data_IF_128593958523
#
_entry.id   IF_128593958523
#
_cell.length_a   1.000
_cell.length_b   1.000
_cell.length_c   1.000
_cell.angle_alpha   90.00
_cell.angle_beta   90.00
_cell.angle_gamma   90.00
#
_symmetry.space_group_name_H-M   'P 1'
#
loop_
_entity.id
_entity.type
_entity.pdbx_description
1 polymer ?
#
# COMPACT_ATOMS: atom_id res chain seq x y z
N UNK A 1 19.50 2.90 -1.10
CA UNK A 1 18.85 1.79 -0.28
C UNK A 1 17.20 1.52 -1.10
N UNK A 2 17.14 0.13 -1.06
CA UNK A 2 15.91 -0.56 -1.81
C UNK A 2 14.23 -0.77 -0.69
N UNK A 3 14.99 -0.90 0.50
CA UNK A 3 13.87 -1.15 0.96
C UNK A 3 13.01 0.08 1.84
N UNK A 4 13.74 1.70 1.84
CA UNK A 4 12.92 2.64 1.31
C UNK A 4 12.31 2.97 0.43
N UNK A 5 12.65 2.46 -0.59
CA UNK A 5 11.22 2.24 -1.49
C UNK A 5 10.64 1.82 -1.88
N UNK A 6 9.81 0.47 -0.77
CA UNK A 6 9.03 -0.16 -0.51
C UNK A 6 7.72 0.59 0.13
N UNK A 7 7.15 0.45 -0.77
CA UNK A 7 5.74 1.04 -0.07
C UNK A 7 4.90 0.55 1.17
N UNK A 8 4.77 1.39 2.29
CA UNK A 8 4.19 1.44 3.83
C UNK A 8 6.34 1.98 4.72
N UNK A 9 6.93 1.92 3.55
CA UNK A 9 8.31 1.47 4.59
C UNK A 9 8.56 3.90 4.64
N UNK A 10 9.39 4.54 6.14
CA UNK A 10 9.58 5.47 5.56
C UNK A 10 11.24 5.35 6.59
N UNK A 11 11.58 6.24 6.58
CA UNK A 11 13.03 6.44 6.92
C UNK A 11 12.59 6.53 8.46
N UNK A 12 11.45 6.01 9.35
CA UNK A 12 11.14 5.74 10.98
C UNK A 12 11.43 5.00 11.22
N UNK A 13 10.43 4.09 9.80
CA UNK A 13 9.92 2.81 10.34
C UNK A 13 11.41 1.88 9.32
N UNK A 14 11.72 1.85 8.84
CA UNK A 14 13.39 1.62 7.79
C UNK A 14 14.31 0.76 9.20
N UNK A 15 14.53 1.72 10.05
CA UNK A 15 15.29 1.57 10.81
C UNK A 15 14.85 0.68 12.00
N UNK A 16 13.21 0.49 12.37
CA UNK A 16 13.01 -0.13 12.99
C UNK A 16 12.95 -1.52 12.67
N UNK A 17 12.65 -1.65 10.79
CA UNK A 17 12.93 -3.02 10.26
C UNK A 17 14.69 -2.87 10.26
N UNK A 18 15.31 -2.86 9.88
CA UNK A 18 16.53 -2.87 9.68
C UNK A 18 17.18 -4.02 11.35
N UNK A 19 16.82 -2.94 12.11
CA UNK A 19 17.39 -4.10 13.19
C UNK A 19 16.39 -5.32 13.88
N UNK A 20 15.28 -5.81 13.05
CA UNK A 20 14.61 -6.60 13.38
C UNK A 20 14.56 -7.70 11.87
N UNK A 21 15.21 -7.64 11.08
CA UNK A 21 15.27 -8.13 10.04
C UNK A 21 16.74 -8.25 9.29
N UNK A 22 17.27 -9.43 9.17
CA UNK A 22 18.92 -9.17 8.59
C UNK A 22 18.83 -9.44 7.00
N UNK A 23 17.83 -9.80 6.25
CA UNK A 23 18.02 -9.89 4.83
C UNK A 23 16.82 -9.93 4.21
N UNK A 24 16.26 -9.81 3.26
CA UNK A 24 14.87 -9.87 2.39
C UNK A 24 14.05 -11.46 2.60
N UNK A 25 14.90 -12.11 2.75
CA UNK A 25 14.61 -13.69 3.13
C UNK A 25 13.33 -14.08 3.97
N UNK A 26 14.27 -13.54 5.52
CA UNK A 26 13.47 -12.86 6.75
C UNK A 26 12.26 -12.24 6.51
N UNK A 27 12.63 -11.25 5.95
CA UNK A 27 11.29 -10.14 5.44
C UNK A 27 10.16 -10.77 4.82
N UNK A 28 10.55 -11.73 3.69
CA UNK A 28 9.18 -12.14 2.82
C UNK A 28 8.53 -13.24 3.59
N UNK A 29 9.09 -14.09 4.93
CA UNK A 29 8.44 -14.81 5.99
C UNK A 29 7.94 -14.39 6.90
N UNK A 30 7.68 -12.65 7.41
CA UNK A 30 7.06 -12.49 7.92
C UNK A 30 5.65 -12.32 8.05
N UNK A 31 4.33 -12.39 8.50
CA UNK A 31 2.71 -12.25 8.80
C UNK A 31 2.64 -10.78 8.85
N UNK A 32 1.59 -10.59 8.31
CA UNK A 32 1.33 -9.18 8.67
C UNK A 32 1.10 -8.31 9.64
N UNK A 33 0.59 -9.43 10.40
CA UNK A 33 0.35 -8.70 11.87
C UNK A 33 2.10 -8.37 12.93
N UNK A 34 2.97 -9.35 12.08
CA UNK A 34 4.57 -8.98 13.02
C UNK A 34 5.15 -8.02 12.07
N UNK A 35 4.51 -7.80 10.51
CA UNK A 35 5.04 -6.58 10.00
C UNK A 35 4.56 -5.29 10.37
N UNK A 36 3.24 -5.36 10.88
CA UNK A 36 2.73 -4.44 11.40
C UNK A 36 3.04 -3.81 13.00
N UNK A 37 3.90 -4.55 13.39
CA UNK A 37 4.15 -5.32 14.90
C UNK A 37 5.39 -4.03 14.75
N UNK A 38 6.21 -4.39 13.93
CA UNK A 38 7.69 -4.12 13.91
C UNK A 38 7.42 -2.66 13.14
N UNK A 39 6.94 -2.28 12.09
CA UNK A 39 6.54 -0.89 11.73
C UNK A 39 5.42 0.02 12.70
N UNK A 40 5.49 -0.29 14.01
CA UNK A 40 4.22 -0.03 14.68
C UNK A 40 3.23 1.29 14.16
N UNK A 41 2.98 0.25 12.93
CA UNK A 41 1.36 0.30 12.63
C UNK A 41 0.81 -0.76 11.90
N UNK A 42 -0.48 -0.69 11.73
CA UNK A 42 -1.24 -1.95 11.22
C UNK A 42 -1.42 -1.60 9.55
N UNK A 43 -1.19 -0.03 9.31
CA UNK A 43 -1.23 -0.03 7.80
C UNK A 43 -0.55 0.16 6.97
N UNK A 44 0.81 0.47 7.90
CA UNK A 44 2.29 0.52 6.89
C UNK A 44 2.52 -1.18 6.72
N UNK A 45 2.47 -2.00 7.48
CA UNK A 45 2.67 -3.57 7.72
C UNK A 45 1.60 -4.02 6.45
N UNK A 46 0.37 -3.80 6.61
CA UNK A 46 -0.61 -4.27 5.43
C UNK A 46 -0.40 -3.84 3.94
N UNK A 47 0.25 -2.41 4.24
CA UNK A 47 1.18 -1.97 2.63
C UNK A 47 2.21 -2.90 2.26
N UNK A 48 2.97 -3.08 2.93
CA UNK A 48 3.76 -3.66 2.87
C UNK A 48 4.08 -5.48 2.71
N UNK A 49 3.09 -6.27 3.53
CA UNK A 49 2.98 -7.36 3.16
C UNK A 49 2.25 -8.04 2.09
N UNK A 50 1.41 -7.04 1.19
CA UNK A 50 0.38 -6.89 0.05
C UNK A 50 1.81 -6.70 -1.41
N UNK A 51 2.67 -5.94 -1.03
CA UNK A 51 3.29 -5.55 -1.80
C UNK A 51 4.97 -6.78 -2.12
N UNK A 52 5.09 -7.52 -0.78
CA UNK A 52 5.94 -8.69 -1.05
C UNK A 52 5.00 -9.88 -1.56
N UNK A 53 3.80 -9.91 -1.04
CA UNK A 53 2.68 -11.05 -1.11
C UNK A 53 1.82 -11.16 -2.15
N UNK A 54 1.73 -10.01 -2.94
CA UNK A 54 1.34 -10.00 -4.63
C UNK A 54 1.91 -9.98 -5.24
N UNK A 55 1.74 -11.28 -6.04
CA UNK A 55 1.99 -11.58 -7.33
C UNK A 55 1.75 -10.29 -7.94
N UNK A 56 2.46 -10.25 -8.93
CA UNK A 56 2.21 -8.99 -9.87
C UNK A 56 1.02 -9.26 -10.81
N UNK A 57 -0.58 -9.68 -10.24
CA UNK A 57 -1.49 -9.38 -10.93
C UNK A 57 -2.11 -8.04 -11.68
N UNK A 58 -1.50 -7.89 -12.87
CA UNK A 58 -1.81 -6.85 -13.79
C UNK A 58 -2.73 -5.75 -12.83
N UNK A 59 -1.53 -4.50 -12.89
CA UNK A 59 -2.40 -3.32 -13.09
C UNK A 59 -2.87 -2.57 -13.95
N UNK A 60 -3.74 -3.31 -14.83
CA UNK A 60 -3.59 -2.75 -15.84
C UNK A 60 -6.13 -2.70 -15.59
N UNK A 61 -6.54 -3.07 -14.93
CA UNK A 61 -7.78 -2.73 -14.65
C UNK A 61 -8.49 -1.65 -13.84
N UNK A 62 -7.90 -1.67 -13.11
CA UNK A 62 -8.61 -1.01 -11.51
C UNK A 62 -8.90 0.88 -11.89
N UNK A 63 -7.93 1.47 -12.95
CA UNK A 63 -7.49 2.99 -13.35
C UNK A 63 -9.08 3.25 -13.74
N UNK A 64 -9.56 2.96 -14.29
CA UNK A 64 -10.53 3.15 -15.44
C UNK A 64 -12.19 3.85 -14.63
N UNK A 65 -12.21 2.98 -13.67
CA UNK A 65 -13.49 2.69 -12.78
C UNK A 65 -13.81 4.50 -11.63
N UNK A 66 -12.49 4.21 -11.48
CA UNK A 66 -12.26 6.09 -10.31
C UNK A 66 -12.61 6.99 -11.11
N UNK A 67 -12.20 7.10 -11.81
CA UNK A 67 -11.97 8.30 -13.38
C UNK A 67 -13.96 8.63 -13.64
N UNK A 68 -14.10 7.36 -13.90
CA UNK A 68 -15.61 7.67 -13.98
C UNK A 68 -17.02 8.31 -13.35
N UNK A 69 -16.92 7.56 -11.98
CA UNK A 69 -17.52 8.50 -10.29
C UNK A 69 -16.93 9.73 -10.31
N UNK A 70 -16.27 10.39 -10.35
CA UNK A 70 -16.07 11.61 -9.85
C UNK A 70 -16.62 12.55 -11.53
N UNK A 71 -16.70 12.34 -12.34
CA UNK A 71 -17.33 13.01 -13.86
C UNK A 71 -19.07 13.37 -13.58
N UNK A 72 -19.18 12.20 -13.07
CA UNK A 72 -21.18 12.20 -13.54
C UNK A 72 -21.64 12.71 -12.38
N UNK A 73 -20.72 13.07 -11.05
CA UNK A 73 -21.29 13.08 -9.89
C UNK A 73 -21.40 15.06 -9.82
N UNK A 74 -20.45 15.61 -10.47
CA UNK A 74 -20.52 17.14 -10.52
C UNK A 74 -21.75 17.69 -11.58
N UNK A 75 -21.73 17.25 -12.48
CA UNK A 75 -22.16 17.17 -14.06
C UNK A 75 -23.64 17.73 -13.63
N UNK A 76 -24.53 16.31 -12.61
CA UNK A 76 -26.03 16.32 -12.39
C UNK A 76 -26.52 17.16 -11.63
N UNK A 77 -25.99 18.09 -10.78
CA UNK A 77 -26.28 18.89 -10.13
C UNK A 77 -27.09 19.99 -10.56
N UNK A 78 -26.79 20.14 -12.29
CA UNK A 78 -27.30 21.37 -12.70
C UNK A 78 -28.29 21.05 -13.52
N UNK A 79 -28.70 20.16 -13.35
CA UNK A 79 -29.66 19.84 -14.83
C UNK A 79 -31.25 19.34 -14.17
N UNK A 80 -31.89 19.83 -12.85
CA UNK A 80 -33.12 19.64 -12.71
C UNK A 80 -33.82 21.01 -11.82
N UNK A 81 -33.40 22.40 -12.85
CA UNK A 81 -34.35 23.17 -12.58
C UNK A 81 -34.56 23.66 -14.00
N UNK A 82 -35.60 23.24 -14.61
CA UNK A 82 -36.37 23.96 -15.64
C UNK A 82 -37.82 22.78 -15.59
#
# INVERSE_FOLDING_TARGET
>A
DILVRMPGINFKNYKLLMNKVENLQQLSKLSENELGAILQSSKHGSTLFNFIHKKKVELVGEIQQKKKIMKTSSYNKYRKRH
#
